data_IF_649413975702
#
_entry.id   IF_649413975702
#
_cell.length_a   1.000
_cell.length_b   1.000
_cell.length_c   1.000
_cell.angle_alpha   90.00
_cell.angle_beta   90.00
_cell.angle_gamma   90.00
#
_symmetry.space_group_name_H-M   'P 1'
#
loop_
_entity.id
_entity.type
_entity.pdbx_description
1 polymer ?
#
# COMPACT_ATOMS: atom_id res chain seq x y z
N UNK A 1 -3.44 30.31 -16.41
CA UNK A 1 -2.93 30.10 -15.23
C UNK A 1 -3.14 29.09 -15.54
N UNK A 2 -2.24 28.15 -15.06
CA UNK A 2 -2.72 26.40 -14.68
C UNK A 2 -2.35 26.43 -13.48
N UNK A 3 -3.27 26.34 -12.86
CA UNK A 3 -3.60 26.08 -11.77
C UNK A 3 -2.73 24.39 -11.16
N UNK A 4 -1.83 24.52 -11.22
CA UNK A 4 -1.28 23.52 -10.45
C UNK A 4 -1.66 23.18 -8.76
N UNK A 5 -2.36 22.43 -8.71
CA UNK A 5 -3.42 21.38 -7.37
C UNK A 5 -2.02 20.16 -6.90
N UNK A 6 -1.32 20.20 -5.69
CA UNK A 6 -0.63 19.11 -5.10
C UNK A 6 0.21 19.51 -4.33
N UNK A 7 0.69 18.86 -3.58
CA UNK A 7 2.37 18.78 -2.74
C UNK A 7 3.09 18.88 -3.87
N UNK A 8 4.45 19.85 -3.96
CA UNK A 8 5.48 20.10 -4.11
C UNK A 8 6.05 18.23 -4.83
N UNK A 9 6.66 18.25 -5.93
CA UNK A 9 7.17 17.06 -5.77
C UNK A 9 8.23 16.13 -4.80
N UNK A 10 8.80 17.05 -3.94
CA UNK A 10 10.19 17.11 -3.34
C UNK A 10 9.20 16.43 -1.87
N UNK A 11 8.33 16.38 -1.18
CA UNK A 11 7.78 15.71 -0.30
C UNK A 11 7.28 14.45 -0.51
N UNK A 12 7.07 14.06 -1.50
CA UNK A 12 6.42 12.62 -2.11
C UNK A 12 8.00 11.26 -2.11
N UNK A 13 7.41 10.40 -0.89
CA UNK A 13 8.44 9.66 -1.34
C UNK A 13 8.29 8.66 -2.38
N UNK A 14 9.85 8.58 -2.64
CA UNK A 14 9.64 7.60 -3.76
C UNK A 14 10.04 6.29 -3.56
N UNK A 15 9.67 4.99 -4.47
CA UNK A 15 9.87 3.72 -4.35
C UNK A 15 9.91 3.16 -5.72
N UNK A 16 10.63 2.58 -5.63
CA UNK A 16 10.59 1.33 -7.16
C UNK A 16 10.43 0.47 -7.40
N UNK A 17 9.02 0.08 -7.73
CA UNK A 17 8.41 -0.95 -7.89
C UNK A 17 8.87 -2.06 -9.09
N UNK A 18 9.80 -3.07 -8.68
CA UNK A 18 10.49 -3.58 -9.97
C UNK A 18 9.62 -4.88 -10.41
N UNK A 19 9.94 -5.06 -11.41
CA UNK A 19 8.83 -6.34 -12.75
C UNK A 19 9.83 -7.42 -11.86
N UNK A 20 8.78 -8.17 -11.94
CA UNK A 20 8.77 -10.08 -11.12
C UNK A 20 8.52 -10.99 -12.52
N UNK A 21 9.48 -11.85 -12.82
CA UNK A 21 9.12 -13.31 -13.98
C UNK A 21 9.05 -14.18 -12.79
N UNK A 22 8.32 -14.05 -11.64
CA UNK A 22 8.08 -15.58 -10.81
C UNK A 22 6.70 -15.26 -10.43
N UNK A 23 5.91 -16.26 -10.75
CA UNK A 23 4.16 -16.28 -10.37
C UNK A 23 3.82 -15.76 -9.13
N UNK A 24 3.34 -15.22 -8.41
CA UNK A 24 3.07 -14.37 -7.34
C UNK A 24 1.36 -15.25 -7.20
N UNK A 25 1.21 -16.25 -6.33
CA UNK A 25 -0.27 -16.92 -5.87
C UNK A 25 -0.87 -15.91 -4.76
N UNK A 26 -2.08 -15.12 -4.83
CA UNK A 26 -2.71 -14.33 -3.92
C UNK A 26 -3.70 -15.35 -3.02
N UNK A 27 -2.66 -15.80 -1.74
CA UNK A 27 -2.88 -16.31 -1.23
C UNK A 27 -3.21 -15.40 0.61
N UNK A 28 -2.59 -14.80 0.54
CA UNK A 28 -2.06 -13.73 1.71
C UNK A 28 -0.91 -14.11 2.10
N UNK A 29 0.71 -14.84 1.76
CA UNK A 29 1.47 -15.13 2.44
C UNK A 29 2.36 -14.40 1.52
N UNK A 30 3.51 -13.65 2.19
CA UNK A 30 4.56 -12.83 1.14
C UNK A 30 5.68 -13.74 1.57
N UNK A 31 5.51 -15.56 1.36
CA UNK A 31 7.05 -16.39 1.35
C UNK A 31 7.34 -16.51 0.44
N UNK A 32 7.20 -16.22 -1.00
CA UNK A 32 7.44 -16.17 -2.14
C UNK A 32 9.18 -15.40 -2.25
N UNK A 33 9.81 -16.55 -3.00
CA UNK A 33 11.14 -15.60 -3.26
C UNK A 33 11.47 -14.29 -3.99
N UNK A 34 10.70 -13.73 -4.72
CA UNK A 34 10.58 -12.52 -5.34
C UNK A 34 10.10 -11.46 -4.14
N UNK A 35 9.05 -11.67 -3.65
CA UNK A 35 8.36 -10.56 -2.03
C UNK A 35 9.90 -11.02 -1.08
N UNK A 36 10.56 -12.25 -0.37
CA UNK A 36 11.91 -12.00 0.29
C UNK A 36 12.90 -11.05 -0.63
N UNK A 37 12.94 -10.91 -1.92
CA UNK A 37 14.26 -9.90 -2.26
C UNK A 37 13.49 -8.73 -2.70
N UNK A 38 12.29 -8.30 -2.43
CA UNK A 38 11.53 -6.92 -2.60
C UNK A 38 12.01 -6.10 -1.86
N UNK A 39 12.50 -4.48 -2.11
CA UNK A 39 12.54 -3.77 -1.09
C UNK A 39 11.52 -3.30 -0.34
N UNK A 40 11.66 -3.22 0.90
CA UNK A 40 10.58 -2.91 1.52
C UNK A 40 10.73 -1.01 1.66
N UNK A 41 9.55 -0.91 2.12
CA UNK A 41 9.64 0.82 2.23
C UNK A 41 10.35 0.81 3.56
N UNK A 42 10.25 2.18 4.05
CA UNK A 42 10.67 2.98 5.28
C UNK A 42 9.34 2.27 5.97
N UNK A 43 9.17 2.64 7.57
CA UNK A 43 7.93 2.53 7.75
C UNK A 43 7.19 3.71 7.86
N UNK A 44 5.85 3.55 7.65
CA UNK A 44 5.02 4.14 7.42
C UNK A 44 4.94 5.19 8.66
N UNK A 45 4.27 6.46 8.30
CA UNK A 45 4.19 7.91 8.60
C UNK A 45 3.00 8.57 9.32
N UNK A 46 3.05 9.29 10.29
CA UNK A 46 1.69 10.02 10.36
C UNK A 46 1.45 11.02 9.39
N UNK A 47 0.06 10.27 8.92
CA UNK A 47 0.21 11.39 7.37
C UNK A 47 -0.54 13.02 7.92
N UNK A 48 -0.73 13.69 9.33
CA UNK A 48 -0.63 14.84 9.57
C UNK A 48 0.92 15.79 9.73
N UNK A 49 2.16 15.11 10.89
CA UNK A 49 2.93 15.23 10.90
C UNK A 49 4.24 14.72 10.08
N UNK A 50 4.07 13.79 9.34
CA UNK A 50 5.19 13.10 8.49
C UNK A 50 6.03 12.53 9.67
N UNK A 51 5.59 12.30 10.88
CA UNK A 51 7.08 11.16 11.47
C UNK A 51 6.46 9.91 11.84
N UNK A 52 7.52 9.02 11.40
CA UNK A 52 7.44 7.39 11.56
C UNK A 52 6.27 7.08 12.69
N UNK A 53 5.64 6.66 12.19
CA UNK A 53 4.63 5.69 13.05
C UNK A 53 4.96 4.55 13.98
N UNK A 54 4.21 4.65 14.96
CA UNK A 54 4.37 3.82 16.55
C UNK A 54 4.96 2.30 15.82
N UNK A 55 3.70 2.41 14.79
CA UNK A 55 3.55 0.79 14.34
C UNK A 55 4.61 0.55 13.41
N UNK A 56 5.41 -0.61 13.26
CA UNK A 56 6.59 -0.93 12.07
C UNK A 56 5.44 -1.65 11.00
N UNK A 57 4.34 -1.09 10.23
CA UNK A 57 4.37 -0.78 8.94
C UNK A 57 4.81 -0.82 8.13
N UNK A 58 5.08 -1.52 6.88
CA UNK A 58 5.61 -1.41 5.80
C UNK A 58 5.12 -2.31 4.42
N UNK A 59 5.31 -1.27 3.45
CA UNK A 59 4.41 -2.10 2.11
C UNK A 59 5.73 -2.71 1.10
N UNK A 60 5.75 -3.41 0.49
CA UNK A 60 6.39 -3.50 -1.35
C UNK A 60 5.39 -3.68 -2.13
N UNK A 61 6.05 -3.53 -3.31
CA UNK A 61 5.37 -3.66 -4.80
C UNK A 61 6.11 -4.42 -5.29
N UNK A 62 5.29 -4.97 -6.80
CA UNK A 62 5.97 -6.04 -7.43
C UNK A 62 5.49 -5.60 -8.72
N UNK A 63 5.82 -5.87 -9.98
CA UNK A 63 5.00 -5.95 -10.76
C UNK A 63 4.82 -6.82 -12.40
N UNK A 64 4.18 -7.32 -13.03
CA UNK A 64 4.48 -8.18 -14.37
C UNK A 64 3.49 -7.30 -15.31
N UNK A 65 3.64 -7.98 -16.86
CA UNK A 65 2.89 -7.57 -17.45
C UNK A 65 1.30 -7.20 -17.53
N UNK A 66 0.66 -8.29 -16.19
CA UNK A 66 -1.06 -8.20 -16.42
C UNK A 66 -0.98 -7.24 -14.83
N UNK A 67 -0.03 -7.44 -13.41
CA UNK A 67 -0.88 -7.33 -12.23
C UNK A 67 0.11 -6.23 -11.88
N UNK A 68 -0.17 -5.45 -11.09
CA UNK A 68 0.41 -4.86 -9.93
C UNK A 68 0.36 -5.32 -8.80
N UNK A 69 1.12 -5.71 -7.86
CA UNK A 69 1.26 -6.97 -6.59
C UNK A 69 1.40 -6.00 -6.12
N UNK A 70 0.92 -5.66 -4.36
CA UNK A 70 1.18 -5.00 -3.57
C UNK A 70 0.99 -5.99 -2.15
N UNK A 71 2.21 -5.84 -1.36
CA UNK A 71 2.48 -6.39 -0.14
C UNK A 71 2.66 -5.95 1.01
N UNK A 72 1.49 -5.85 2.29
CA UNK A 72 2.04 -5.27 3.28
C UNK A 72 2.37 -6.00 4.22
N UNK A 73 3.04 -5.33 5.18
CA UNK A 73 3.72 -6.23 6.37
C UNK A 73 2.88 -5.11 7.60
N UNK A 74 1.63 -5.36 8.30
CA UNK A 74 1.12 -4.71 9.43
C UNK A 74 0.91 -5.07 10.91
N UNK A 75 2.11 -4.72 11.41
CA UNK A 75 1.94 -4.44 13.18
C UNK A 75 1.11 -3.75 13.60
N UNK A 76 -0.30 -4.60 14.45
CA UNK A 76 -1.32 -3.59 15.09
C UNK A 76 -1.50 -5.41 16.11
N UNK A 77 -1.70 -4.55 17.42
CA UNK A 77 -1.90 -5.54 18.71
C UNK A 77 -3.27 -5.77 18.97
N UNK A 78 -4.27 -5.19 18.51
CA UNK A 78 -5.54 -5.18 18.33
C UNK A 78 -6.39 -4.81 17.12
N UNK A 79 -6.10 -5.87 16.41
CA UNK A 79 -7.09 -6.18 14.93
C UNK A 79 -8.74 -6.26 15.03
N UNK A 80 -9.51 -5.24 14.13
CA UNK A 80 -10.44 -5.00 14.24
C UNK A 80 -10.87 -5.63 12.64
N UNK A 81 -11.79 -6.53 12.22
CA UNK A 81 -12.01 -6.59 11.34
C UNK A 81 -13.66 -7.32 11.09
N UNK A 82 -14.48 -6.44 11.14
CA UNK A 82 -16.15 -7.17 11.85
C UNK A 82 -16.95 -6.53 10.55
N UNK A 83 -16.60 -5.95 9.25
CA UNK A 83 -16.77 -5.83 7.92
C UNK A 83 -16.72 -6.93 6.95
N UNK A 84 -17.84 -8.15 6.99
CA UNK A 84 -17.45 -8.95 5.95
C UNK A 84 -18.04 -9.23 3.98
N UNK A 85 -18.63 -8.03 4.14
CA UNK A 85 -19.31 -7.70 2.41
C UNK A 85 -18.32 -6.68 2.05
N UNK A 86 -18.29 -6.86 0.97
CA UNK A 86 -17.06 -6.31 -0.32
C UNK A 86 -18.04 -4.67 -0.61
N UNK A 87 -17.50 -3.54 -0.77
CA UNK A 87 -17.84 -2.48 -0.34
C UNK A 87 -18.38 -1.67 0.81
N UNK A 88 -18.30 -2.53 1.83
CA UNK A 88 -18.25 -2.15 3.81
C UNK A 88 -17.39 -0.69 3.49
N UNK A 89 -17.60 -0.36 4.50
CA UNK A 89 -16.72 1.35 5.11
C UNK A 89 -15.88 0.50 5.88
N UNK A 90 -14.95 0.17 5.35
CA UNK A 90 -14.03 -0.28 6.15
C UNK A 90 -12.87 0.55 7.17
N UNK A 91 -12.65 1.59 6.15
CA UNK A 91 -11.83 2.83 6.75
C UNK A 91 -12.21 3.22 8.63
N UNK A 92 -13.37 2.28 8.88
CA UNK A 92 -13.75 2.69 10.45
C UNK A 92 -13.50 1.24 11.57
N UNK A 93 -12.47 0.44 10.72
CA UNK A 93 -11.80 -0.69 11.38
C UNK A 93 -10.07 -0.39 10.82
N UNK A 94 -9.83 -1.44 11.30
CA UNK A 94 -7.81 -1.92 10.82
C UNK A 94 -8.21 -2.15 9.28
N UNK A 95 -7.57 -1.28 8.36
CA UNK A 95 -7.37 -1.28 6.95
C UNK A 95 -6.34 -0.56 6.66
N UNK A 96 -5.69 -0.82 4.94
CA UNK A 96 -4.97 -0.66 4.30
C UNK A 96 -5.47 0.13 3.20
N UNK A 97 -4.77 0.90 2.73
CA UNK A 97 -5.59 1.16 1.62
C UNK A 97 -4.26 1.58 0.58
N UNK A 98 -4.85 1.57 -0.55
CA UNK A 98 -3.72 2.05 -1.93
C UNK A 98 -4.72 2.58 -3.11
N UNK A 99 -4.05 3.81 -3.45
CA UNK A 99 -4.37 4.85 -4.42
C UNK A 99 -3.40 5.20 -5.30
N UNK A 100 -4.10 4.99 -6.49
CA UNK A 100 -3.51 5.09 -7.49
C UNK A 100 -3.90 6.26 -8.32
N UNK A 101 -3.39 7.38 -8.53
CA UNK A 101 -3.55 8.21 -9.60
C UNK A 101 -3.41 8.10 -11.45
N UNK A 102 -4.11 8.11 -11.87
CA UNK A 102 -4.11 8.89 -13.01
C UNK A 102 -3.97 10.22 -13.17
N UNK A 103 -4.10 10.72 -14.79
CA UNK A 103 -4.28 12.09 -15.08
C UNK A 103 -5.65 12.87 -14.62
N UNK A 104 -6.58 11.91 -14.76
CA UNK A 104 -7.82 12.68 -14.09
C UNK A 104 -8.75 12.24 -13.33
N UNK A 105 -8.41 11.21 -12.60
CA UNK A 105 -8.63 10.03 -11.63
C UNK A 105 -8.07 9.45 -10.94
N UNK A 106 -8.59 8.92 -9.85
CA UNK A 106 -7.86 7.84 -9.13
C UNK A 106 -8.43 6.67 -8.87
N UNK A 107 -7.74 5.62 -8.60
CA UNK A 107 -8.94 4.30 -8.15
C UNK A 107 -7.74 4.06 -6.64
N UNK A 108 -9.45 3.48 -5.46
CA UNK A 108 -8.89 3.62 -4.16
C UNK A 108 -9.12 2.43 -4.31
N UNK A 109 -8.48 0.95 -3.47
CA UNK A 109 -8.64 -0.28 -2.83
C UNK A 109 -8.50 0.29 -0.95
N UNK A 110 -9.58 -0.65 -0.54
CA UNK A 110 -9.20 -0.91 0.65
C UNK A 110 -10.00 -2.32 1.13
N UNK A 111 -9.12 -2.43 2.28
CA UNK A 111 -8.66 -3.74 2.61
C UNK A 111 -8.86 -4.29 4.00
N UNK A 112 -9.60 -4.66 4.87
CA UNK A 112 -9.25 -4.70 5.92
C UNK A 112 -8.48 -6.18 6.61
N UNK A 113 -8.27 -6.69 7.71
CA UNK A 113 -7.80 -7.77 8.47
C UNK A 113 -8.50 -8.97 8.11
#
# INVERSE_FOLDING_TARGET
MTNEYGSENKDAGHYTCHRTAERVEIDGRLSEACWQRAAKSPRFVDMVTGVPGFLDTRVAALWDDENLYVGFWVEEPDVQARFTERDSPVYFENDVEVFIAGPDCYYEFQINA
#
